data_IF_844751991008
#
_entry.id   IF_844751991008
#
_cell.length_a   1.000
_cell.length_b   1.000
_cell.length_c   1.000
_cell.angle_alpha   90.00
_cell.angle_beta   90.00
_cell.angle_gamma   90.00
#
_symmetry.space_group_name_H-M   'P 1'
#
loop_
_entity.id
_entity.type
_entity.pdbx_description
1 polymer ?
#
# COMPACT_ATOMS: atom_id res chain seq x y z
N UNK A 1 -26.33 25.84 -5.12
CA UNK A 1 -25.99 24.58 -4.20
C UNK A 1 -24.29 23.91 -4.46
N UNK A 2 -23.40 24.69 -3.65
CA UNK A 2 -22.16 23.87 -3.51
C UNK A 2 -21.54 22.66 -2.99
N UNK A 3 -21.20 22.20 -4.15
CA UNK A 3 -21.20 20.45 -4.06
C UNK A 3 -19.42 20.51 -3.06
N UNK A 4 -20.03 20.24 -1.50
CA UNK A 4 -18.74 20.19 -1.00
C UNK A 4 -17.82 18.94 -1.38
N UNK A 5 -16.78 18.83 -1.48
CA UNK A 5 -16.05 18.01 -1.79
C UNK A 5 -15.75 17.08 -0.48
N UNK A 6 -15.83 16.12 -0.75
CA UNK A 6 -15.86 14.83 0.53
C UNK A 6 -14.27 14.96 1.11
N UNK A 7 -14.54 15.26 2.65
CA UNK A 7 -12.93 15.65 3.32
C UNK A 7 -11.85 14.24 3.44
N UNK A 8 -11.48 14.18 2.15
CA UNK A 8 -10.36 12.95 1.94
C UNK A 8 -9.25 13.91 3.01
N UNK A 9 -8.09 13.55 3.86
CA UNK A 9 -6.95 14.26 4.51
C UNK A 9 -5.85 14.10 2.91
N UNK A 10 -6.61 15.07 2.22
CA UNK A 10 -6.15 15.85 1.39
C UNK A 10 -4.85 16.70 2.06
N UNK A 11 -3.75 15.84 1.99
CA UNK A 11 -2.35 16.92 3.03
C UNK A 11 -2.08 17.37 1.72
N UNK A 12 -2.62 19.00 1.43
CA UNK A 12 -2.27 19.79 0.87
C UNK A 12 -1.14 20.63 1.73
N UNK A 13 -0.30 20.32 1.34
CA UNK A 13 1.15 20.97 1.68
C UNK A 13 1.25 22.32 1.14
N UNK A 14 0.62 23.00 1.84
CA UNK A 14 0.85 24.39 1.51
C UNK A 14 2.58 25.33 1.74
N UNK A 15 3.52 24.89 0.78
CA UNK A 15 4.31 25.35 0.79
C UNK A 15 4.68 27.04 1.29
N UNK A 16 3.24 27.54 0.92
CA UNK A 16 3.30 28.60 0.45
C UNK A 16 4.05 29.74 2.77
N UNK A 17 3.06 28.82 3.51
CA UNK A 17 3.47 29.68 4.51
C UNK A 17 4.85 29.46 5.54
N UNK A 18 5.94 28.81 4.88
CA UNK A 18 6.77 28.74 5.54
C UNK A 18 8.23 29.68 5.61
N UNK A 19 8.08 31.27 4.91
CA UNK A 19 8.92 32.10 4.56
C UNK A 19 9.04 32.75 5.57
N UNK A 20 9.12 32.22 7.26
CA UNK A 20 9.31 33.49 7.72
C UNK A 20 9.36 32.51 9.38
N UNK A 21 10.28 32.31 9.92
CA UNK A 21 11.01 31.80 11.19
C UNK A 21 11.97 30.78 11.17
N UNK A 22 12.97 30.87 11.82
CA UNK A 22 14.07 30.00 11.61
C UNK A 22 13.91 29.04 13.02
N UNK A 23 12.53 28.50 13.36
CA UNK A 23 12.28 27.74 14.41
C UNK A 23 11.76 26.32 14.02
N UNK A 24 13.20 25.44 14.02
CA UNK A 24 12.59 24.20 13.65
C UNK A 24 11.76 23.85 14.43
N UNK A 25 10.15 23.63 14.23
CA UNK A 25 9.36 23.08 15.05
C UNK A 25 9.41 21.50 15.53
N UNK A 26 10.20 20.76 16.30
CA UNK A 26 10.22 19.36 16.68
C UNK A 26 8.81 18.68 17.54
N UNK A 27 7.55 19.73 17.83
CA UNK A 27 6.90 19.25 18.55
C UNK A 27 5.17 19.84 17.89
N UNK A 28 4.90 18.90 18.01
CA UNK A 28 3.40 18.55 17.41
C UNK A 28 2.40 19.72 17.81
N UNK A 29 1.58 20.02 17.19
CA UNK A 29 0.16 21.14 17.68
C UNK A 29 0.00 20.71 18.77
N UNK A 30 -0.79 20.99 19.84
CA UNK A 30 -2.02 20.56 20.72
C UNK A 30 -2.79 19.33 19.78
N UNK A 31 -3.16 18.80 20.88
CA UNK A 31 -4.41 17.42 20.49
C UNK A 31 -5.00 16.76 21.48
N UNK A 32 -5.92 16.52 21.72
CA UNK A 32 -6.61 15.53 22.49
C UNK A 32 -6.28 13.82 21.93
N UNK A 33 -5.46 13.64 22.84
CA UNK A 33 -5.27 12.27 22.90
C UNK A 33 -6.06 10.99 23.35
N UNK A 34 -7.08 10.32 22.40
CA UNK A 34 -8.04 8.88 22.82
C UNK A 34 -8.07 7.82 22.34
N UNK A 35 -7.78 6.71 23.33
CA UNK A 35 -7.25 5.49 23.37
C UNK A 35 -8.72 4.85 24.14
N UNK A 36 -9.87 4.28 22.43
CA UNK A 36 -10.83 4.11 23.14
C UNK A 36 -10.99 2.33 23.34
N UNK A 37 -11.65 1.71 23.89
CA UNK A 37 -11.95 0.62 24.55
C UNK A 37 -12.42 -0.73 23.33
N UNK A 38 -13.28 0.06 22.42
CA UNK A 38 -13.63 -0.44 21.53
C UNK A 38 -13.62 0.35 19.88
N UNK A 39 -13.47 -0.79 18.79
CA UNK A 39 -13.78 0.09 17.55
C UNK A 39 -15.35 0.65 17.36
N UNK A 40 -16.57 0.64 18.03
CA UNK A 40 -17.76 1.48 18.20
C UNK A 40 -17.41 2.63 18.96
N UNK A 41 -16.44 2.56 20.08
CA UNK A 41 -16.03 3.82 20.53
C UNK A 41 -15.06 4.85 19.83
N UNK A 42 -14.40 4.06 19.00
CA UNK A 42 -13.55 4.90 17.85
C UNK A 42 -13.88 5.50 16.69
N UNK A 43 -14.81 4.85 16.42
CA UNK A 43 -15.95 5.15 15.15
C UNK A 43 -16.83 6.63 15.93
N UNK A 44 -17.26 6.75 16.81
CA UNK A 44 -18.00 7.70 17.43
C UNK A 44 -17.39 9.09 17.67
N UNK A 45 -16.01 8.61 18.07
CA UNK A 45 -15.18 9.53 18.15
C UNK A 45 -14.34 10.07 16.91
N UNK A 46 -14.16 9.69 15.98
CA UNK A 46 -13.97 10.07 14.49
C UNK A 46 -15.25 10.53 13.86
N UNK A 47 -16.77 10.16 14.10
CA UNK A 47 -17.81 10.66 13.57
C UNK A 47 -18.46 12.42 14.40
N UNK A 48 -17.79 12.68 15.79
CA UNK A 48 -18.05 13.62 16.65
C UNK A 48 -16.91 14.48 15.83
N UNK A 49 -15.75 14.30 15.78
CA UNK A 49 -14.31 15.31 15.21
C UNK A 49 -14.15 14.64 13.97
N UNK A 50 -14.59 15.74 12.74
CA UNK A 50 -14.09 15.66 11.91
C UNK A 50 -13.00 15.90 11.27
N UNK A 51 -12.04 16.12 11.79
CA UNK A 51 -10.65 16.45 11.69
C UNK A 51 -9.64 15.16 12.61
N UNK A 52 -10.68 14.39 13.10
CA UNK A 52 -9.43 13.62 13.80
C UNK A 52 -9.09 12.62 13.40
N UNK A 53 -7.97 11.94 13.85
CA UNK A 53 -6.54 11.36 12.91
C UNK A 53 -6.72 9.71 13.90
N UNK A 54 -6.41 8.62 12.68
CA UNK A 54 -6.42 7.17 13.56
C UNK A 54 -5.02 7.07 13.63
N UNK A 55 -4.51 6.55 15.14
CA UNK A 55 -3.30 6.09 14.86
C UNK A 55 -3.08 4.77 15.31
N UNK A 56 -2.45 4.11 14.78
CA UNK A 56 -1.95 2.48 14.01
C UNK A 56 -1.01 2.66 14.61
N UNK A 57 0.32 2.21 13.75
CA UNK A 57 1.56 2.11 13.65
C UNK A 57 2.20 3.14 13.77
N UNK A 58 2.11 4.43 13.64
CA UNK A 58 2.48 5.76 13.80
C UNK A 58 3.54 6.29 13.14
N UNK A 59 4.19 5.58 12.30
CA UNK A 59 5.66 5.09 11.54
C UNK A 59 5.81 6.60 10.78
N UNK A 60 4.25 7.05 10.13
CA UNK A 60 3.93 7.86 9.48
C UNK A 60 3.32 9.06 9.77
N UNK A 61 2.20 8.97 11.13
CA UNK A 61 2.00 10.10 11.90
C UNK A 61 2.32 10.94 12.41
N UNK A 62 3.01 10.39 13.51
CA UNK A 62 3.81 10.97 14.16
C UNK A 62 5.17 11.76 14.02
N UNK A 63 5.48 11.85 12.63
CA UNK A 63 6.58 12.16 11.67
C UNK A 63 5.81 13.71 11.84
N UNK A 64 5.01 13.30 10.59
CA UNK A 64 3.50 14.72 9.97
C UNK A 64 3.35 15.18 11.33
N UNK A 65 2.84 14.63 12.54
CA UNK A 65 2.33 15.76 13.80
C UNK A 65 3.49 16.47 14.11
N UNK A 66 4.59 16.18 14.34
CA UNK A 66 6.24 16.55 14.83
C UNK A 66 6.53 17.62 13.88
N UNK A 67 6.34 17.70 12.68
CA UNK A 67 6.70 18.42 11.61
C UNK A 67 5.59 19.40 11.50
N UNK A 68 4.26 19.32 11.63
CA UNK A 68 3.07 20.33 11.92
C UNK A 68 3.08 20.42 10.37
N UNK A 69 2.90 19.15 9.59
CA UNK A 69 2.11 19.04 8.29
C UNK A 69 0.61 18.38 8.29
N UNK A 70 0.71 17.72 9.25
CA UNK A 70 -1.15 17.60 10.31
C UNK A 70 -1.03 18.24 11.32
N UNK A 71 -2.29 18.79 11.40
CA UNK A 71 -2.36 19.46 13.37
C UNK A 71 -4.34 19.13 13.27
N UNK A 72 -4.36 17.83 13.84
CA UNK A 72 -5.85 17.24 14.46
C UNK A 72 -6.39 17.95 15.80
N UNK A 73 -7.32 17.78 15.88
CA UNK A 73 -8.11 17.72 17.42
C UNK A 73 -7.94 16.87 17.94
N UNK A 74 -7.82 15.58 17.38
CA UNK A 74 -7.55 14.26 18.57
C UNK A 74 -7.13 13.37 17.78
N UNK A 75 -6.42 12.79 18.46
CA UNK A 75 -5.32 11.29 17.78
C UNK A 75 -6.13 10.09 18.60
N UNK A 76 -6.90 9.25 17.32
CA UNK A 76 -7.54 8.31 18.34
C UNK A 76 -6.70 6.87 18.22
N UNK A 77 -6.19 6.90 19.39
CA UNK A 77 -5.27 5.68 19.36
C UNK A 77 -5.97 4.10 19.48
N UNK A 78 -6.32 3.51 18.00
CA UNK A 78 -6.73 2.06 18.14
C UNK A 78 -5.67 0.77 18.41
N UNK A 79 -4.26 1.01 18.80
CA UNK A 79 -3.30 0.09 18.80
C UNK A 79 -3.39 -0.97 20.17
N UNK A 80 -4.90 -0.53 20.99
CA UNK A 80 -5.30 -1.43 22.06
C UNK A 80 -6.71 -2.13 21.83
N UNK A 81 -6.79 -2.20 20.22
CA UNK A 81 -8.32 -3.05 19.87
C UNK A 81 -7.87 -4.54 19.04
N UNK A 82 -7.77 -5.74 19.41
CA UNK A 82 -7.41 -6.88 19.61
C UNK A 82 -8.10 -6.93 18.50
N UNK A 83 -9.15 -7.00 18.53
CA UNK A 83 -10.00 -7.36 17.16
C UNK A 83 -9.42 -6.68 15.61
N UNK A 84 -8.52 -6.04 15.98
CA UNK A 84 -7.92 -5.47 14.59
C UNK A 84 -6.64 -6.28 13.73
N UNK A 85 -6.02 -7.17 15.13
CA UNK A 85 -4.78 -7.68 14.89
C UNK A 85 -5.03 -9.45 14.58
N UNK A 86 -5.93 -9.70 13.87
CA UNK A 86 -6.34 -11.09 13.68
C UNK A 86 -5.29 -11.69 12.06
N UNK A 87 -5.35 -12.66 12.03
CA UNK A 87 -4.36 -13.65 11.26
C UNK A 87 -5.68 -14.89 11.17
N UNK A 88 -6.75 -14.91 9.91
CA UNK A 88 -7.40 -16.91 9.82
C UNK A 88 -7.67 -16.35 8.23
N UNK A 89 -8.03 -17.76 8.18
CA UNK A 89 -8.11 -18.25 7.01
C UNK A 89 -9.22 -18.77 6.76
N UNK A 90 -10.20 -18.54 6.28
CA UNK A 90 -11.68 -19.18 5.91
C UNK A 90 -11.99 -18.62 4.32
N UNK A 91 -12.82 -20.36 4.06
CA UNK A 91 -13.66 -19.65 2.46
C UNK A 91 -12.37 -18.75 1.49
N UNK A 92 -11.03 -19.82 1.12
CA UNK A 92 -10.13 -19.72 0.56
C UNK A 92 -9.50 -18.19 0.87
N UNK A 93 -9.84 -17.09 1.55
CA UNK A 93 -9.61 -15.86 1.79
C UNK A 93 -8.40 -16.18 3.25
N UNK A 94 -7.50 -15.48 2.86
CA UNK A 94 -6.80 -14.88 4.39
C UNK A 94 -7.04 -13.59 4.30
N UNK A 95 -7.56 -13.35 5.71
CA UNK A 95 -8.24 -12.17 6.80
C UNK A 95 -6.54 -11.71 7.37
N UNK A 96 -6.32 -11.04 7.08
CA UNK A 96 -5.22 -10.05 8.12
C UNK A 96 -5.92 -8.68 8.68
N UNK A 97 -6.29 -8.48 10.26
CA UNK A 97 -6.40 -7.53 10.76
C UNK A 97 -5.74 -6.12 10.79
N UNK A 98 -6.06 -4.94 10.55
CA UNK A 98 -5.29 -3.57 10.38
C UNK A 98 -4.24 -3.17 10.81
N UNK A 99 -4.26 -3.74 11.85
CA UNK A 99 -2.92 -3.56 13.40
C UNK A 99 -2.16 -4.77 12.56
N UNK A 100 -1.86 -5.48 12.33
CA UNK A 100 -1.25 -6.42 11.80
C UNK A 100 0.00 -5.70 11.23
N UNK A 101 1.17 -6.08 12.54
CA UNK A 101 3.01 -5.18 12.38
C UNK A 101 3.14 -6.00 10.76
N UNK A 102 4.14 -5.06 10.50
CA UNK A 102 5.02 -5.52 9.58
C UNK A 102 5.91 -6.87 9.54
N UNK A 103 6.57 -6.76 11.20
CA UNK A 103 7.23 -7.60 11.51
C UNK A 103 6.59 -8.61 11.98
N UNK A 104 5.07 -8.75 12.08
CA UNK A 104 4.50 -10.16 12.18
C UNK A 104 3.72 -10.66 10.65
N UNK A 105 3.62 -9.71 10.02
CA UNK A 105 3.33 -10.24 8.48
C UNK A 105 4.47 -10.89 7.89
N UNK A 106 5.59 -10.36 7.90
CA UNK A 106 6.86 -11.16 7.62
C UNK A 106 7.42 -12.56 8.02
N UNK A 107 7.20 -12.48 9.49
CA UNK A 107 7.20 -13.95 10.62
C UNK A 107 6.07 -15.10 10.21
N UNK A 108 4.68 -14.53 9.55
CA UNK A 108 3.77 -14.97 9.88
C UNK A 108 3.86 -16.62 8.64
N UNK A 109 3.82 -17.93 9.33
CA UNK A 109 3.86 -18.87 8.30
C UNK A 109 2.58 -19.40 7.51
N UNK A 110 1.63 -18.34 8.23
CA UNK A 110 0.35 -18.46 7.26
C UNK A 110 -0.17 -17.67 6.44
N UNK A 111 0.80 -16.42 6.44
CA UNK A 111 1.12 -15.62 5.64
C UNK A 111 1.88 -16.14 4.08
N UNK A 112 3.07 -16.63 4.70
CA UNK A 112 3.88 -17.16 3.35
C UNK A 112 3.22 -18.61 2.94
N UNK A 113 2.44 -19.03 3.38
CA UNK A 113 1.39 -20.22 2.85
C UNK A 113 0.64 -20.04 1.70
N UNK A 114 -0.23 -19.01 2.40
CA UNK A 114 -1.45 -18.41 1.77
C UNK A 114 -1.41 -17.20 0.68
N UNK A 115 -0.11 -16.60 1.15
CA UNK A 115 -0.23 -14.71 0.20
C UNK A 115 1.30 -14.58 0.20
N UNK A 116 2.77 -15.29 -0.25
CA UNK A 116 3.52 -15.52 -0.14
C UNK A 116 4.36 -14.02 -0.37
N UNK A 117 3.70 -12.96 -1.61
CA UNK A 117 3.86 -12.38 -2.10
C UNK A 117 4.07 -10.82 -0.91
N UNK A 118 2.86 -11.04 -0.28
CA UNK A 118 3.17 -10.12 0.78
C UNK A 118 4.20 -10.68 2.07
N UNK A 119 4.65 -11.60 2.18
CA UNK A 119 5.43 -11.80 2.96
C UNK A 119 7.21 -11.49 3.03
N UNK A 120 7.09 -11.45 1.26
CA UNK A 120 8.06 -11.18 0.73
C UNK A 120 8.36 -9.47 1.12
N UNK A 121 7.30 -9.01 0.16
CA UNK A 121 7.53 -7.40 0.53
C UNK A 121 7.80 -7.00 1.47
N UNK A 122 6.54 -7.76 2.59
CA UNK A 122 7.30 -7.00 4.23
C UNK A 122 8.37 -6.60 4.32
N UNK A 123 9.63 -8.00 4.17
CA UNK A 123 10.75 -7.85 4.52
C UNK A 123 11.45 -6.67 3.53
N UNK A 124 10.97 -5.71 3.25
CA UNK A 124 11.78 -4.61 2.20
C UNK A 124 11.05 -3.54 2.84
N UNK A 125 9.71 -4.11 3.90
CA UNK A 125 9.54 -2.33 4.50
C UNK A 125 10.13 -1.59 5.26
N UNK A 126 10.95 -0.60 4.84
CA UNK A 126 12.21 -0.07 5.36
C UNK A 126 12.86 -0.86 6.38
N UNK A 127 13.04 -0.18 7.75
CA UNK A 127 14.28 -1.07 8.94
C UNK A 127 13.25 -1.76 9.98
N UNK A 128 13.99 -2.89 10.39
CA UNK A 128 13.19 -3.59 11.78
C UNK A 128 12.61 -2.46 12.79
N UNK A 129 13.02 -1.44 12.94
CA UNK A 129 12.25 -0.70 13.96
C UNK A 129 11.12 0.00 13.62
N UNK A 130 10.91 0.33 12.03
CA UNK A 130 9.59 0.66 11.25
C UNK A 130 8.46 -0.40 11.37
N UNK A 131 8.97 -1.58 10.71
CA UNK A 131 8.42 -2.94 10.77
C UNK A 131 8.04 -3.50 12.04
N UNK A 132 8.17 -3.01 13.11
CA UNK A 132 7.85 -3.37 14.32
C UNK A 132 6.98 -2.73 14.98
N UNK A 133 6.59 -1.93 14.52
CA UNK A 133 5.60 -0.48 14.91
C UNK A 133 4.88 -0.54 13.57
N UNK A 134 4.79 0.01 12.23
CA UNK A 134 4.16 0.07 11.29
C UNK A 134 3.15 -0.92 10.79
N UNK A 135 1.73 -1.25 10.65
CA UNK A 135 0.52 -1.33 10.41
C UNK A 135 0.29 -2.25 8.83
N UNK A 136 -0.03 -3.21 8.29
CA UNK A 136 -0.86 -2.90 7.21
C UNK A 136 -1.96 -1.63 6.76
N UNK A 137 -2.77 -2.00 7.67
CA UNK A 137 -4.05 -0.96 7.53
C UNK A 137 -3.30 0.44 7.47
N UNK A 138 -2.45 0.41 8.18
CA UNK A 138 -1.43 1.83 8.17
C UNK A 138 -1.19 2.42 7.34
N UNK A 139 -0.25 1.09 6.55
CA UNK A 139 0.43 1.79 4.90
C UNK A 139 -0.51 1.80 3.88
N UNK A 140 -1.88 0.94 4.34
CA UNK A 140 -2.98 0.89 2.69
C UNK A 140 -3.76 2.53 3.16
N UNK A 141 -4.26 2.94 4.31
CA UNK A 141 -5.12 4.00 4.89
C UNK A 141 -4.01 5.37 4.38
N UNK A 142 -2.65 4.92 4.46
CA UNK A 142 -1.80 6.27 4.60
C UNK A 142 -1.76 6.35 2.54
N UNK A 143 -1.79 5.17 1.80
CA UNK A 143 -1.78 5.28 0.21
C UNK A 143 0.01 5.81 -0.03
N UNK A 144 0.45 5.82 0.16
CA UNK A 144 1.88 6.34 0.02
C UNK A 144 2.15 5.50 -1.17
N UNK A 145 1.88 6.63 -2.01
CA UNK A 145 2.82 5.61 -3.77
C UNK A 145 4.01 4.64 -3.98
N UNK A 146 5.10 5.02 -2.87
CA UNK A 146 6.10 4.16 -2.57
C UNK A 146 5.75 3.24 -1.65
N UNK A 147 4.66 3.08 -0.97
CA UNK A 147 4.81 1.52 -0.29
C UNK A 147 4.74 0.40 -0.88
N UNK A 148 5.02 -0.95 -1.02
CA UNK A 148 5.31 -1.84 -1.30
C UNK A 148 3.65 -2.49 -1.10
N UNK A 149 3.36 -2.77 0.06
CA UNK A 149 1.64 -3.44 0.19
C UNK A 149 0.36 -3.07 -0.62
N UNK A 150 0.22 -1.88 -0.80
CA UNK A 150 -0.58 -1.24 -1.53
C UNK A 150 -0.87 -1.83 -3.60
N UNK A 151 0.86 -2.07 -3.58
CA UNK A 151 1.02 -2.92 -5.31
C UNK A 151 0.65 -4.15 -5.12
N UNK A 152 1.54 -4.93 -4.02
CA UNK A 152 0.80 -6.73 -3.78
C UNK A 152 -0.36 -6.69 -3.76
N UNK A 153 -1.44 -5.93 -2.69
CA UNK A 153 -2.78 -6.07 -2.63
C UNK A 153 -3.26 -5.96 -4.14
N UNK A 154 -3.02 -4.99 -4.90
CA UNK A 154 -3.56 -4.94 -6.21
C UNK A 154 -3.06 -6.49 -7.05
N UNK A 155 -1.79 -6.86 -6.98
CA UNK A 155 -1.61 -8.07 -7.69
C UNK A 155 -2.16 -9.28 -7.48
N UNK A 156 -2.26 -9.27 -6.07
CA UNK A 156 -2.92 -10.59 -5.46
C UNK A 156 -4.30 -10.30 -6.08
N UNK A 157 -5.23 -9.45 -5.88
CA UNK A 157 -6.15 -8.90 -6.15
C UNK A 157 -7.47 -9.33 -4.70
N UNK A 158 -6.23 -8.41 -3.91
CA UNK A 158 -7.28 -8.18 -2.89
C UNK A 158 -8.45 -7.00 -2.53
N UNK A 159 -8.77 -7.32 -1.30
CA UNK A 159 -9.76 -6.61 -0.78
C UNK A 159 -9.66 -5.97 0.40
N UNK A 160 -10.51 -4.97 0.87
CA UNK A 160 -10.06 -4.13 2.25
C UNK A 160 -11.75 -3.89 2.93
N UNK A 161 -11.89 -4.25 4.01
CA UNK A 161 -12.85 -4.56 4.55
C UNK A 161 -12.71 -3.16 5.42
N UNK A 162 -13.80 -1.99 5.31
CA UNK A 162 -14.00 -0.47 5.92
C UNK A 162 -15.10 -0.73 6.75
N UNK A 163 -15.26 -0.08 8.25
CA UNK A 163 -15.95 0.49 8.97
C UNK A 163 -16.49 1.60 9.19
N UNK A 164 -17.58 2.39 9.16
CA UNK A 164 -18.01 3.39 9.71
C UNK A 164 -19.25 3.33 10.98
N UNK A 165 -19.83 4.29 11.21
CA UNK A 165 -20.62 3.97 11.52
C UNK A 165 -22.03 3.66 11.18
N UNK A 166 -22.59 3.55 9.90
CA UNK A 166 -23.42 3.32 8.68
C UNK A 166 -23.30 1.67 8.74
N UNK A 167 -22.27 1.17 9.15
CA UNK A 167 -21.85 -0.29 9.25
C UNK A 167 -20.47 -0.56 8.29
N UNK A 168 -20.55 -1.90 7.90
CA UNK A 168 -19.00 -2.23 7.01
C UNK A 168 -19.72 -2.59 5.47
N UNK A 169 -18.63 -2.09 4.99
CA UNK A 169 -18.16 -2.35 3.50
C UNK A 169 -16.92 -2.75 3.15
N UNK A 170 -16.99 -3.52 1.73
CA UNK A 170 -15.72 -4.32 1.34
C UNK A 170 -15.66 -3.28 -0.28
N UNK A 171 -14.30 -2.85 -0.35
CA UNK A 171 -13.48 -2.38 -1.52
C UNK A 171 -12.51 -3.48 -2.00
N UNK A 172 -12.62 -3.63 -3.57
CA UNK A 172 -11.64 -4.23 -4.29
C UNK A 172 -10.19 -3.17 -4.41
N UNK A 173 -9.00 -3.62 -3.99
CA UNK A 173 -8.10 -2.99 -3.93
C UNK A 173 -7.77 -1.77 -5.21
N UNK A 174 -8.29 -2.89 -6.55
CA UNK A 174 -8.63 -2.23 -7.91
C UNK A 174 -9.12 -0.33 -7.47
N UNK A 175 -9.50 -0.61 -7.02
CA UNK A 175 -10.73 0.93 -6.63
C UNK A 175 -10.41 1.60 -5.14
N UNK A 176 -9.81 0.94 -4.39
CA UNK A 176 -9.19 1.30 -3.12
C UNK A 176 -8.44 2.65 -3.05
N UNK A 177 -7.53 2.61 -3.89
CA UNK A 177 -5.98 3.76 -4.15
C UNK A 177 -6.78 4.66 -5.31
N UNK A 178 -7.42 6.32 -5.10
CA UNK A 178 -7.20 7.36 -5.93
C UNK A 178 -6.25 7.97 -6.25
N UNK A 179 -5.13 7.71 -5.45
CA UNK A 179 -4.04 9.23 -5.60
C UNK A 179 -2.92 9.18 -4.30
N UNK A 180 -2.46 10.10 -5.31
CA UNK A 180 -0.97 10.51 -4.10
C UNK A 180 -1.64 10.29 -2.81
N UNK A 181 -1.10 9.61 -1.39
CA UNK A 181 -2.14 9.69 -0.28
C UNK A 181 -3.37 9.92 0.02
N UNK A 182 -4.44 9.22 -1.16
CA UNK A 182 -5.69 9.18 -1.43
C UNK A 182 -6.52 8.10 -1.49
N UNK A 183 -7.45 7.59 -0.95
CA UNK A 183 -8.47 6.35 -0.84
C UNK A 183 -9.45 6.72 -0.85
N UNK A 184 -10.12 5.46 -1.01
CA UNK A 184 -12.01 5.62 -0.96
C UNK A 184 -12.42 6.28 0.28
N UNK A 185 -11.64 6.01 1.70
CA UNK A 185 -12.09 5.84 2.82
C UNK A 185 -12.73 7.37 3.46
N UNK A 186 -13.83 7.22 3.63
CA UNK A 186 -14.44 8.97 4.10
C UNK A 186 -14.56 9.30 5.51
N UNK A 187 -14.28 10.17 6.07
CA UNK A 187 -14.55 10.88 7.31
C UNK A 187 -15.12 9.54 7.99
N UNK A 188 -14.72 9.46 9.20
CA UNK A 188 -15.32 8.74 10.33
C UNK A 188 -15.42 6.99 9.92
N UNK A 189 -14.47 6.37 9.25
CA UNK A 189 -14.49 5.08 8.62
C UNK A 189 -13.49 4.74 9.35
N UNK A 190 -12.93 3.22 9.58
CA UNK A 190 -11.97 2.77 9.92
C UNK A 190 -11.51 1.79 8.93
N UNK A 191 -10.15 1.47 8.33
CA UNK A 191 -10.10 -0.10 7.65
C UNK A 191 -9.50 -0.88 9.25
N UNK A 192 -10.63 -2.02 8.87
CA UNK A 192 -10.68 -2.73 9.78
C UNK A 192 -9.98 -4.43 9.73
N UNK A 193 -9.44 -4.27 8.14
CA UNK A 193 -8.55 -5.68 7.14
C UNK A 193 -8.53 -5.70 6.11
N UNK A 194 -7.90 -6.40 5.89
CA UNK A 194 -7.21 -6.89 4.35
C UNK A 194 -7.71 -8.31 4.01
N UNK A 195 -8.03 -8.76 3.20
CA UNK A 195 -8.58 -9.96 2.79
C UNK A 195 -7.99 -9.56 1.22
N UNK A 196 -7.21 -11.25 0.94
CA UNK A 196 -6.72 -11.37 -0.31
C UNK A 196 -6.95 -13.34 -0.63
N UNK A 197 -7.31 -13.68 -1.84
CA UNK A 197 -6.98 -15.09 -2.05
C UNK A 197 -6.35 -15.89 -1.74
N UNK A 198 -6.46 -17.01 -0.94
CA UNK A 198 -5.07 -17.85 -0.86
C UNK A 198 -4.60 -18.55 -2.01
N UNK A 199 -3.51 -17.81 -2.21
CA UNK A 199 -3.36 -18.63 -3.61
C UNK A 199 -2.60 -20.10 -4.36
N UNK A 200 -3.38 -20.72 -4.78
CA UNK A 200 -3.28 -21.99 -5.13
C UNK A 200 -1.23 -22.25 -5.55
N UNK A 201 -1.00 -23.67 -5.32
CA UNK A 201 0.50 -24.21 -5.06
C UNK A 201 1.00 -23.51 -7.00
N UNK A 202 0.34 -23.13 -8.11
CA UNK A 202 0.72 -23.10 -9.37
C UNK A 202 0.69 -21.50 -9.39
N UNK A 203 0.77 -20.91 -8.62
CA UNK A 203 1.10 -19.51 -8.36
C UNK A 203 2.50 -19.23 -8.43
N UNK A 204 3.50 -18.56 -9.42
CA UNK A 204 4.76 -18.10 -8.79
C UNK A 204 4.12 -16.31 -8.68
N UNK A 205 5.22 -16.11 -7.45
CA UNK A 205 5.20 -14.68 -7.33
C UNK A 205 6.62 -14.05 -7.38
N UNK A 206 6.99 -13.11 -7.53
CA UNK A 206 7.83 -12.12 -7.01
C UNK A 206 8.08 -10.42 -6.92
N UNK A 207 8.55 -10.55 -5.83
CA UNK A 207 9.06 -8.62 -5.23
C UNK A 207 9.89 -8.24 -5.78
N UNK A 208 10.04 -7.17 -6.11
CA UNK A 208 11.54 -6.56 -6.13
C UNK A 208 11.43 -5.06 -6.34
N UNK A 209 12.08 -4.34 -5.96
CA UNK A 209 12.22 -3.07 -5.63
C UNK A 209 13.88 -2.27 -6.19
N UNK A 210 13.84 -1.22 -6.07
CA UNK A 210 15.13 -0.40 -6.84
C UNK A 210 15.11 0.87 -5.86
N UNK A 211 16.18 0.68 -4.47
CA UNK A 211 16.28 2.21 -3.86
C UNK A 211 17.39 2.65 -4.04
N UNK A 212 17.85 3.13 -3.29
CA UNK A 212 19.10 3.89 -2.71
C UNK A 212 19.74 3.37 -2.36
N UNK A 213 19.32 2.52 -1.21
CA UNK A 213 19.86 1.98 0.05
C UNK A 213 18.70 1.19 0.51
N UNK A 214 19.71 -0.24 0.95
CA UNK A 214 18.40 -0.82 2.07
C UNK A 214 17.49 -0.27 2.69
N UNK A 215 15.96 -0.18 3.02
CA UNK A 215 15.06 0.33 3.86
C UNK A 215 14.69 1.93 3.67
N UNK A 216 15.30 2.38 2.26
CA UNK A 216 14.82 3.74 1.85
C UNK A 216 13.46 3.62 1.06
N UNK A 217 12.91 4.45 0.60
CA UNK A 217 11.40 4.70 -0.37
C UNK A 217 12.32 4.26 -1.79
N UNK A 218 11.81 3.14 -2.33
CA UNK A 218 11.86 2.63 -3.80
C UNK A 218 11.63 3.70 -4.65
N UNK A 219 12.65 3.78 -5.45
CA UNK A 219 12.29 4.35 -6.50
C UNK A 219 11.82 4.38 -8.01
N UNK A 220 11.45 2.74 -7.86
CA UNK A 220 10.51 2.04 -8.58
C UNK A 220 10.55 0.81 -7.87
N UNK A 221 8.95 -0.04 -7.88
CA UNK A 221 8.75 -1.43 -7.37
C UNK A 221 7.88 -1.75 -8.25
N UNK A 222 8.09 -3.29 -8.21
CA UNK A 222 7.12 -4.51 -8.56
C UNK A 222 6.81 -5.46 -7.80
N UNK A 223 5.28 -5.84 -7.70
CA UNK A 223 5.01 -6.96 -7.41
C UNK A 223 4.39 -7.43 -8.71
N UNK A 224 4.76 -8.87 -8.73
CA UNK A 224 4.27 -9.65 -9.71
C UNK A 224 3.97 -10.99 -9.67
N UNK A 225 2.50 -11.16 -9.78
CA UNK A 225 2.33 -12.82 -9.79
C UNK A 225 1.81 -13.23 -11.11
N UNK A 226 1.86 -14.75 -11.12
CA UNK A 226 1.18 -15.14 -12.51
C UNK A 226 0.93 -16.56 -11.97
N UNK A 227 0.60 -17.60 -13.03
CA UNK A 227 0.60 -18.86 -13.78
C UNK A 227 1.31 -19.54 -13.99
N UNK A 228 2.56 -20.35 -14.18
CA UNK A 228 3.10 -21.38 -15.54
C UNK A 228 2.47 -22.38 -15.89
N UNK A 229 1.69 -22.61 -16.66
CA UNK A 229 0.98 -24.01 -16.70
C UNK A 229 1.31 -24.22 -18.01
N UNK A 230 2.34 -25.68 -18.18
CA UNK A 230 3.59 -26.29 -19.15
C UNK A 230 4.17 -25.22 -20.15
N UNK A 231 4.70 -24.57 -19.12
CA UNK A 231 5.72 -23.39 -19.74
C UNK A 231 4.64 -21.67 -20.08
N UNK A 232 3.73 -21.89 -20.34
CA UNK A 232 3.22 -20.60 -20.78
C UNK A 232 2.84 -19.86 -19.43
N UNK A 233 2.32 -18.36 -19.65
CA UNK A 233 2.26 -17.95 -18.73
C UNK A 233 0.39 -17.67 -18.31
N UNK A 234 -0.28 -17.59 -17.76
CA UNK A 234 -2.00 -17.28 -17.33
C UNK A 234 -1.97 -16.45 -16.05
N UNK A 235 -2.85 -15.42 -15.97
CA UNK A 235 -3.06 -14.74 -15.05
C UNK A 235 -2.30 -13.76 -14.85
N UNK A 236 -1.57 -12.97 -15.28
CA UNK A 236 -0.07 -12.55 -14.85
C UNK A 236 -0.54 -10.92 -14.14
N UNK A 237 -0.08 -10.15 -13.29
CA UNK A 237 -0.51 -9.53 -12.83
C UNK A 237 0.61 -8.88 -12.59
N UNK A 238 1.47 -7.90 -12.83
CA UNK A 238 2.27 -6.47 -13.07
C UNK A 238 2.08 -5.45 -12.65
N UNK A 239 2.44 -5.26 -11.00
CA UNK A 239 1.99 -4.17 -10.69
C UNK A 239 2.86 -3.28 -9.97
N UNK A 240 3.26 -1.71 -10.50
CA UNK A 240 4.14 -1.55 -10.06
C UNK A 240 3.63 -0.21 -8.81
N UNK A 241 4.89 0.11 -8.08
CA UNK A 241 5.09 1.31 -7.23
C UNK A 241 5.85 1.98 -7.00
N UNK A 242 5.45 3.10 -6.55
CA UNK A 242 7.01 4.29 -6.71
C UNK A 242 7.14 4.94 -7.96
N UNK A 243 6.31 4.63 -9.16
CA UNK A 243 6.29 5.16 -10.45
C UNK A 243 4.97 6.22 -10.44
N UNK A 244 4.34 5.89 -10.61
CA UNK A 244 2.71 6.76 -10.71
C UNK A 244 2.53 7.67 -8.74
N UNK A 245 1.31 8.18 -8.96
CA UNK A 245 0.63 8.78 -7.93
C UNK A 245 -0.06 7.91 -7.19
N UNK A 246 -0.23 6.31 -7.48
CA UNK A 246 -1.12 5.46 -7.08
C UNK A 246 -0.28 3.60 -7.48
N UNK A 247 -0.17 3.21 -7.04
CA UNK A 247 0.05 1.43 -7.56
C UNK A 247 -1.02 1.16 -8.56
N UNK A 248 -0.21 1.07 -9.98
CA UNK A 248 -1.11 0.53 -10.85
C UNK A 248 -0.44 -1.05 -11.89
N UNK A 249 -1.23 -1.25 -12.14
CA UNK A 249 -1.18 -2.63 -13.56
C UNK A 249 -0.55 -2.09 -14.60
N UNK A 250 0.55 -2.69 -15.19
CA UNK A 250 1.02 -3.16 -16.46
C UNK A 250 0.06 -4.06 -17.74
N UNK A 251 -1.12 -3.58 -17.73
CA UNK A 251 -1.94 -4.60 -18.05
C UNK A 251 -1.72 -4.72 -19.59
N UNK A 252 -1.37 -3.92 -20.58
CA UNK A 252 -0.59 -3.89 -21.94
C UNK A 252 -0.32 -5.30 -22.30
N UNK A 253 1.01 -5.24 -21.36
CA UNK A 253 2.31 -5.62 -21.22
C UNK A 253 1.82 -7.80 -20.68
N UNK A 254 1.02 -7.50 -19.57
CA UNK A 254 0.57 -8.71 -18.41
C UNK A 254 -0.38 -9.54 -20.55
N UNK A 255 -1.15 -8.81 -20.84
CA UNK A 255 -2.07 -9.57 -21.88
C UNK A 255 -1.43 -10.11 -22.85
N UNK A 256 -0.22 -8.91 -23.53
CA UNK A 256 0.42 -9.49 -24.30
C UNK A 256 1.16 -11.23 -24.55
N UNK A 257 1.37 -11.52 -23.10
CA UNK A 257 2.24 -12.44 -22.47
C UNK A 257 0.87 -13.40 -22.32
N UNK A 258 -0.27 -12.97 -21.71
CA UNK A 258 -0.80 -14.18 -22.03
C UNK A 258 -1.11 -15.40 -22.44
N UNK A 259 -1.09 -16.65 -22.40
CA UNK A 259 -0.63 -17.77 -22.76
C UNK A 259 0.44 -17.73 -24.15
N UNK A 260 1.50 -16.78 -23.78
CA UNK A 260 2.71 -17.37 -24.43
C UNK A 260 3.89 -17.69 -22.98
N UNK A 261 5.21 -18.15 -23.83
CA UNK A 261 6.06 -18.63 -22.63
C UNK A 261 6.93 -17.80 -22.40
N UNK A 262 7.59 -17.13 -21.48
CA UNK A 262 8.61 -16.29 -20.67
C UNK A 262 10.12 -16.72 -21.38
N UNK A 263 10.28 -16.46 -22.98
CA UNK A 263 11.18 -16.67 -23.41
C UNK A 263 12.10 -15.03 -23.51
N UNK A 264 12.93 -14.97 -23.64
CA UNK A 264 13.60 -13.81 -23.27
C UNK A 264 12.89 -12.63 -24.66
N UNK A 265 12.62 -12.95 -25.74
CA UNK A 265 12.00 -12.38 -26.58
C UNK A 265 10.58 -11.99 -26.61
N UNK A 266 9.67 -12.45 -25.51
CA UNK A 266 8.65 -11.96 -25.35
C UNK A 266 9.05 -11.47 -24.29
N UNK A 267 9.69 -11.44 -23.22
CA UNK A 267 9.90 -10.62 -22.08
C UNK A 267 10.52 -9.59 -22.60
N UNK A 268 11.62 -9.19 -23.46
CA UNK A 268 11.72 -7.65 -24.17
C UNK A 268 10.76 -7.13 -24.87
N UNK A 269 9.75 -7.81 -25.56
CA UNK A 269 8.50 -6.93 -26.22
C UNK A 269 7.54 -6.65 -24.97
N UNK A 270 7.20 -7.73 -24.05
CA UNK A 270 6.22 -6.97 -23.35
C UNK A 270 6.90 -6.40 -22.11
N UNK A 271 8.04 -5.85 -22.08
CA UNK A 271 8.86 -4.44 -21.70
C UNK A 271 8.72 -3.51 -22.61
N UNK A 272 8.60 -3.37 -23.40
CA UNK A 272 8.03 -2.20 -24.07
C UNK A 272 6.99 -1.79 -23.78
N UNK A 273 5.83 -2.75 -24.07
CA UNK A 273 4.59 -1.93 -23.19
C UNK A 273 4.47 -1.35 -22.37
N UNK A 274 5.54 -1.36 -21.51
CA UNK A 274 4.65 -1.26 -20.02
C UNK A 274 4.82 0.06 -19.85
N UNK A 275 4.89 1.45 -20.50
CA UNK A 275 4.79 2.40 -21.10
C UNK A 275 3.26 2.81 -21.64
N UNK A 276 2.74 1.99 -22.14
CA UNK A 276 1.34 2.07 -22.32
C UNK A 276 0.46 2.00 -20.98
N UNK A 277 0.42 1.67 -20.03
CA UNK A 277 -0.15 1.63 -18.62
C UNK A 277 1.04 2.63 -17.50
N UNK A 278 2.05 3.02 -17.09
CA UNK A 278 2.74 2.80 -16.12
C UNK A 278 3.20 4.40 -17.08
N UNK A 279 2.56 5.72 -16.32
CA UNK A 279 3.12 7.04 -16.56
C UNK A 279 3.68 7.32 -15.11
N UNK A 280 4.89 7.23 -15.43
CA UNK A 280 6.01 7.82 -13.98
C UNK A 280 6.11 9.23 -14.07
N UNK A 281 5.84 9.21 -12.74
CA UNK A 281 5.87 10.94 -12.32
C UNK A 281 7.96 11.01 -11.64
N UNK A 282 7.89 11.66 -12.33
CA UNK A 282 9.74 12.28 -12.10
C UNK A 282 9.99 12.81 -10.53
N UNK A 283 11.19 12.67 -9.48
CA UNK A 283 11.25 12.79 -8.18
C UNK A 283 12.96 13.36 -8.68
N UNK A 284 13.10 14.29 -7.82
CA UNK A 284 14.83 14.73 -7.36
C UNK A 284 15.45 14.19 -8.09
N UNK A 285 16.73 13.66 -8.77
CA UNK A 285 17.93 12.43 -8.99
C UNK A 285 17.20 11.68 -10.04
N UNK A 286 15.98 11.72 -10.20
CA UNK A 286 15.31 10.06 -10.84
C UNK A 286 13.98 10.98 -11.74
N UNK A 287 14.14 11.08 -13.07
CA UNK A 287 13.28 11.79 -13.59
C UNK A 287 12.22 10.61 -14.44
N UNK A 288 11.36 10.93 -15.15
CA UNK A 288 10.27 10.13 -15.69
C UNK A 288 10.72 8.62 -16.79
N UNK A 289 11.59 9.42 -17.31
CA UNK A 289 12.14 7.85 -18.39
C UNK A 289 13.04 7.24 -17.75
N UNK A 290 13.86 7.70 -16.54
CA UNK A 290 14.62 7.02 -15.92
C UNK A 290 13.85 5.90 -14.96
N UNK A 291 13.09 6.27 -14.65
CA UNK A 291 11.50 5.49 -13.69
C UNK A 291 10.88 4.74 -14.68
N UNK A 292 10.85 5.01 -15.73
CA UNK A 292 10.15 3.66 -16.52
C UNK A 292 11.30 3.18 -16.61
N UNK A 293 12.26 3.40 -17.33
CA UNK A 293 13.26 2.34 -17.44
C UNK A 293 13.41 1.42 -16.22
N UNK A 294 13.65 2.00 -15.02
CA UNK A 294 13.43 1.25 -13.92
C UNK A 294 11.88 0.23 -14.04
N UNK A 295 11.00 0.50 -14.49
CA UNK A 295 9.84 -0.66 -13.94
C UNK A 295 10.45 -1.41 -15.10
N UNK A 296 11.11 -1.43 -16.30
CA UNK A 296 11.46 -2.00 -17.67
C UNK A 296 12.03 -3.24 -16.84
N UNK A 297 13.92 -2.90 -16.31
CA UNK A 297 14.08 -3.58 -15.49
C UNK A 297 13.63 -4.64 -14.69
N UNK A 298 13.04 -4.02 -13.73
CA UNK A 298 12.05 -4.98 -12.79
C UNK A 298 11.12 -5.81 -13.44
N UNK A 299 10.42 -5.73 -14.35
CA UNK A 299 9.85 -6.17 -15.08
C UNK A 299 10.70 -7.85 -15.63
N UNK A 300 11.73 -6.98 -16.49
CA UNK A 300 12.48 -8.40 -17.42
C UNK A 300 13.19 -9.03 -15.82
N UNK A 301 13.66 -8.70 -14.44
CA UNK A 301 13.89 -9.76 -13.46
C UNK A 301 12.92 -10.71 -13.66
N UNK A 302 11.65 -10.01 -12.73
CA UNK A 302 10.55 -10.78 -12.00
C UNK A 302 10.41 -11.59 -13.28
N UNK A 303 10.04 -11.30 -14.41
CA UNK A 303 9.38 -12.40 -15.36
C UNK A 303 10.75 -13.36 -15.84
N UNK A 304 11.90 -12.83 -15.95
CA UNK A 304 12.81 -14.28 -16.02
C UNK A 304 13.25 -14.74 -14.95
N UNK A 305 13.07 -14.23 -13.19
CA UNK A 305 12.83 -15.38 -11.93
C UNK A 305 11.66 -16.32 -11.76
N UNK A 306 10.34 -15.66 -12.61
CA UNK A 306 8.93 -16.63 -12.92
C UNK A 306 9.30 -17.86 -13.50
N UNK A 307 10.24 -17.57 -14.82
CA UNK A 307 10.80 -18.33 -15.72
C UNK A 307 11.22 -19.83 -15.48
N UNK A 308 12.35 -19.42 -14.29
CA UNK A 308 13.34 -20.30 -13.96
C UNK A 308 12.11 -21.47 -12.93
#
# INVERSE_FOLDING_TARGET
>A
MSLLAPAVIAVRISWEKRRNRGDVFVKPAPFNYVKPSSVGDALSILGEHPDAVVLAGGQSLLPMLNMRLVAPSHVVDITGLPALNEISVADGWLRLGALLRHCDLAASQTVAEAAPLLQEAACHIGHPAIRNRGTIGGSLALADPAAELPACLLAIGGRIEIQGLDGKRVVEAATFFTGTFETVLKQGEILRAVEVPVLAAEYRSVFDELARRHGDYALAGLAALGRINNGNVRDLRLAFFAAGDKPALAVTAAQFLEGKTLSEANIDEAVTLIGDDIHPIGQPGCGEQTKLHHCGVLAKRALSRMAA
#
